data_IF_340894681872
#
_entry.id   IF_340894681872
#
_cell.length_a   1.000
_cell.length_b   1.000
_cell.length_c   1.000
_cell.angle_alpha   90.00
_cell.angle_beta   90.00
_cell.angle_gamma   90.00
#
_symmetry.space_group_name_H-M   'P 1'
#
loop_
_entity.id
_entity.type
_entity.pdbx_description
1 polymer ?
#
# COMPACT_ATOMS: atom_id res chain seq x y z
N UNK A 1 21.58 8.06 1.65
CA UNK A 1 21.56 9.26 1.89
C UNK A 1 23.18 9.87 1.82
N UNK A 2 23.92 11.05 1.56
CA UNK A 2 25.08 11.30 1.10
C UNK A 2 25.27 12.69 2.00
N UNK A 3 26.45 12.37 3.13
CA UNK A 3 26.84 13.81 3.90
C UNK A 3 27.81 14.76 3.15
N UNK A 4 27.77 15.55 3.76
CA UNK A 4 28.75 16.76 2.96
C UNK A 4 30.49 16.17 2.70
N UNK A 5 30.73 15.08 3.64
CA UNK A 5 32.03 14.82 3.19
C UNK A 5 31.96 13.02 2.11
N UNK A 6 30.79 13.36 1.62
CA UNK A 6 30.61 12.33 0.47
C UNK A 6 30.22 10.87 0.89
N UNK A 7 29.82 10.51 1.91
CA UNK A 7 29.66 9.26 2.92
C UNK A 7 28.39 9.11 2.67
N UNK A 8 28.73 7.62 2.01
CA UNK A 8 27.25 7.47 1.07
C UNK A 8 26.48 6.32 2.27
N UNK A 9 25.07 6.31 2.90
CA UNK A 9 24.40 5.42 3.43
C UNK A 9 23.47 4.95 2.46
N UNK A 10 22.81 3.49 2.62
CA UNK A 10 21.83 3.02 2.12
C UNK A 10 20.85 3.54 2.83
N UNK A 11 19.88 4.09 1.99
CA UNK A 11 18.29 4.34 2.79
C UNK A 11 17.59 3.76 1.69
N UNK A 12 16.74 2.97 2.34
CA UNK A 12 15.30 2.82 1.59
C UNK A 12 13.85 3.90 1.68
N UNK A 13 13.51 3.93 0.52
CA UNK A 13 12.47 4.99 0.73
C UNK A 13 10.89 4.39 0.62
N UNK A 14 10.39 3.98 2.03
CA UNK A 14 8.85 2.69 1.61
C UNK A 14 8.53 4.19 0.92
N UNK A 15 6.75 3.88 0.25
CA UNK A 15 5.74 4.71 0.40
C UNK A 15 5.10 4.79 1.40
N UNK A 16 4.68 5.76 1.58
CA UNK A 16 3.69 6.10 2.57
C UNK A 16 2.54 4.89 2.73
N UNK A 17 3.45 3.89 3.79
CA UNK A 17 2.58 3.16 4.00
C UNK A 17 1.76 2.85 5.65
N UNK A 18 0.56 2.50 5.49
CA UNK A 18 -0.17 2.57 6.64
C UNK A 18 -0.94 1.61 6.69
N UNK A 19 -0.75 1.54 8.87
CA UNK A 19 -1.37 -0.06 8.64
C UNK A 19 -2.78 0.08 9.24
N UNK A 20 -3.27 -0.76 8.51
CA UNK A 20 -4.98 -0.50 8.32
C UNK A 20 -5.48 -2.67 8.59
N UNK A 21 -6.57 -2.65 8.80
CA UNK A 21 -7.20 -4.15 8.87
C UNK A 21 -7.95 -4.19 7.72
N UNK A 22 -7.52 -5.13 7.27
CA UNK A 22 -7.72 -5.58 5.35
C UNK A 22 -8.72 -6.84 5.23
N UNK A 23 -9.79 -6.88 4.70
CA UNK A 23 -10.39 -8.22 4.94
C UNK A 23 -9.78 -8.96 3.41
N UNK A 24 -9.06 -9.59 3.69
CA UNK A 24 -8.40 -11.56 2.78
C UNK A 24 -8.89 -12.26 2.55
N UNK A 25 -10.19 -12.62 1.98
CA UNK A 25 -10.76 -13.80 1.49
C UNK A 25 -11.37 -14.22 2.65
N UNK A 26 -12.71 -12.99 3.38
CA UNK A 26 -13.27 -13.40 4.61
C UNK A 26 -12.17 -13.23 6.35
N UNK A 27 -10.88 -13.52 6.01
CA UNK A 27 -10.31 -13.34 7.10
C UNK A 27 -9.79 -11.61 7.44
N UNK A 28 -10.27 -10.69 8.52
CA UNK A 28 -9.49 -9.38 9.02
C UNK A 28 -8.14 -9.93 8.82
N UNK A 29 -7.52 -9.16 8.63
CA UNK A 29 -5.83 -9.00 8.90
C UNK A 29 -5.33 -7.95 9.03
N UNK A 30 -4.38 -7.47 10.01
CA UNK A 30 -3.58 -6.12 10.01
C UNK A 30 -2.82 -6.10 8.82
N UNK A 31 -2.07 -5.66 7.69
CA UNK A 31 -1.08 -5.17 6.74
C UNK A 31 -0.83 -3.35 6.88
N UNK A 32 0.65 -3.55 6.62
CA UNK A 32 0.67 -2.39 5.82
C UNK A 32 0.25 -2.22 4.44
N UNK A 33 -0.18 -1.23 3.95
CA UNK A 33 -1.01 -1.01 2.69
C UNK A 33 -0.35 0.82 2.29
N UNK A 34 -0.13 0.70 1.05
CA UNK A 34 0.15 2.28 0.29
C UNK A 34 -1.01 2.59 0.42
N UNK A 35 -0.56 4.12 0.89
CA UNK A 35 -1.41 5.01 0.62
C UNK A 35 -2.28 5.32 -0.56
N UNK A 36 -1.98 4.94 -1.73
CA UNK A 36 -2.25 5.11 -3.22
C UNK A 36 -3.53 3.84 -3.41
N UNK A 37 -2.79 2.78 -2.70
CA UNK A 37 -3.56 1.48 -2.94
C UNK A 37 -5.06 1.49 -1.93
N UNK A 38 -4.88 2.80 -0.87
CA UNK A 38 -6.25 2.75 -0.34
C UNK A 38 -6.95 4.13 -0.93
N UNK A 39 -6.04 4.59 -1.85
CA UNK A 39 -6.70 5.81 -3.05
C UNK A 39 -7.66 4.92 -3.68
N UNK A 40 -7.18 4.25 -4.02
CA UNK A 40 -8.05 3.50 -5.56
C UNK A 40 -8.62 2.45 -5.28
N UNK A 41 -9.29 2.00 -4.04
CA UNK A 41 -9.83 1.61 -3.61
C UNK A 41 -10.09 -0.15 -3.78
N UNK A 42 -8.31 -0.47 -4.25
CA UNK A 42 -7.70 -1.81 -4.09
C UNK A 42 -7.89 -2.74 -2.82
N UNK A 43 -8.10 -1.81 -1.49
CA UNK A 43 -8.14 -2.85 -0.66
C UNK A 43 -9.82 -2.75 0.27
N UNK A 44 -9.77 -3.69 0.24
CA UNK A 44 -11.30 -3.32 1.33
C UNK A 44 -10.49 -3.56 2.89
N UNK A 45 -11.03 -2.21 3.30
CA UNK A 45 -11.44 -1.99 4.90
C UNK A 45 -12.78 -2.35 5.32
N UNK A 46 -12.77 -3.34 5.43
CA UNK A 46 -14.30 -3.76 6.60
C UNK A 46 -15.50 -3.81 6.31
N UNK A 47 -15.72 -2.64 6.14
CA UNK A 47 -16.90 -2.11 6.01
C UNK A 47 -16.70 -1.03 4.42
N UNK A 48 -15.67 -1.16 3.48
CA UNK A 48 -15.99 -0.68 1.91
C UNK A 48 -16.50 -1.63 1.18
N UNK A 49 -17.24 -1.43 0.06
CA UNK A 49 -17.38 -2.28 -0.82
C UNK A 49 -16.71 -2.42 -1.52
N UNK A 50 -16.21 -3.61 -2.51
CA UNK A 50 -15.34 -3.83 -3.48
C UNK A 50 -15.98 -2.94 -4.13
N UNK A 51 -15.14 -1.83 -4.77
CA UNK A 51 -15.30 -1.32 -6.44
C UNK A 51 -14.78 -2.36 -7.08
N UNK A 52 -15.55 -3.08 -7.83
CA UNK A 52 -14.72 -4.38 -9.02
C UNK A 52 -14.11 -2.83 -9.61
N UNK A 53 -12.34 -3.04 -9.52
CA UNK A 53 -11.98 -2.35 -10.27
C UNK A 53 -11.40 -2.90 -11.55
N UNK A 54 -11.92 -2.74 -12.46
CA UNK A 54 -11.74 -3.19 -13.69
C UNK A 54 -10.88 -3.95 -14.07
N UNK A 55 -10.43 -4.77 -14.11
CA UNK A 55 -8.73 -5.45 -14.62
C UNK A 55 -8.66 -4.50 -15.69
N UNK A 56 -7.58 -3.86 -15.62
CA UNK A 56 -6.54 -3.31 -16.83
C UNK A 56 -6.27 -4.38 -17.60
N UNK A 57 -7.10 -5.27 -18.30
CA UNK A 57 -6.57 -5.97 -19.57
C UNK A 57 -5.66 -5.27 -19.96
N UNK A 58 -4.25 -4.57 -20.03
CA UNK A 58 -3.58 -3.71 -20.87
C UNK A 58 -3.71 -4.56 -22.34
N UNK A 59 -4.22 -4.48 -23.23
CA UNK A 59 -4.30 -4.65 -24.52
C UNK A 59 -2.90 -3.70 -25.16
#
# INVERSE_FOLDING_TARGET
NISHAHNKTKRRWYPNLQTVRVDIKGQTKKMKVCTRCLRSGLVSKGAFPKIEVPKVENA
#
